data_IF_600965207372
#
_entry.id   IF_600965207372
#
_cell.length_a   1.000
_cell.length_b   1.000
_cell.length_c   1.000
_cell.angle_alpha   90.00
_cell.angle_beta   90.00
_cell.angle_gamma   90.00
#
_symmetry.space_group_name_H-M   'P 1'
#
loop_
_entity.id
_entity.type
_entity.pdbx_description
1 polymer ?
#
# COMPACT_ATOMS: atom_id res chain seq x y z
N UNK A 1 -1.63 4.54 2.09
CA UNK A 1 0.02 3.88 2.05
C UNK A 1 0.47 4.48 0.75
N UNK A 2 0.30 5.49 0.13
CA UNK A 2 0.89 5.80 -1.13
C UNK A 2 2.24 6.72 -0.71
N UNK A 3 2.17 7.50 0.45
CA UNK A 3 3.47 8.02 1.01
C UNK A 3 4.74 7.30 1.06
N UNK A 4 4.16 6.03 1.93
CA UNK A 4 5.26 4.92 2.22
C UNK A 4 5.71 4.16 0.85
N UNK A 5 5.04 3.73 -0.30
CA UNK A 5 5.81 3.49 -1.14
C UNK A 5 6.78 4.92 -1.79
N UNK A 6 6.36 5.83 -2.21
CA UNK A 6 7.08 6.82 -2.34
C UNK A 6 8.45 7.18 -2.12
N UNK A 7 8.33 7.30 -0.68
CA UNK A 7 9.81 7.77 0.64
C UNK A 7 10.94 6.66 -0.06
N UNK A 8 10.43 5.37 -0.47
CA UNK A 8 11.42 3.99 -0.65
C UNK A 8 11.73 4.29 -2.48
N UNK A 9 13.57 4.30 -2.61
CA UNK A 9 13.81 3.77 -3.88
C UNK A 9 12.75 3.36 -4.51
N UNK A 10 12.86 2.91 -5.72
CA UNK A 10 12.62 1.90 -6.59
C UNK A 10 13.45 0.36 -6.15
N UNK A 11 14.42 0.46 -5.43
CA UNK A 11 15.12 -0.83 -5.73
C UNK A 11 14.35 -2.04 -4.31
N UNK A 12 13.56 -0.93 -3.73
CA UNK A 12 12.64 -1.86 -2.80
C UNK A 12 11.09 -2.09 -2.87
N UNK A 13 10.66 -2.11 -4.21
CA UNK A 13 9.48 -1.87 -4.44
C UNK A 13 9.52 -3.69 -4.84
N UNK A 14 9.06 -4.70 -3.99
CA UNK A 14 8.88 -5.74 -4.66
C UNK A 14 7.51 -6.02 -5.41
N UNK A 15 7.67 -6.06 -6.66
CA UNK A 15 6.31 -6.06 -7.23
C UNK A 15 6.39 -5.59 -8.67
N UNK A 16 5.67 -6.19 -10.06
CA UNK A 16 5.23 -5.05 -10.94
C UNK A 16 4.21 -3.76 -10.89
N UNK A 17 4.35 -2.69 -11.36
CA UNK A 17 3.60 -1.86 -10.90
C UNK A 17 3.64 -1.19 -12.94
N UNK A 18 2.89 -0.42 -13.20
CA UNK A 18 2.77 0.65 -14.36
C UNK A 18 3.37 2.11 -14.29
N UNK A 19 3.70 2.43 -15.21
CA UNK A 19 4.31 3.90 -15.43
C UNK A 19 3.03 4.53 -14.93
N UNK A 20 1.79 4.43 -15.31
CA UNK A 20 0.52 5.03 -15.34
C UNK A 20 -0.03 5.03 -13.49
N UNK A 21 0.19 3.83 -13.22
CA UNK A 21 -0.13 3.35 -12.16
C UNK A 21 1.33 4.44 -10.60
N UNK A 22 2.25 4.20 -11.07
CA UNK A 22 3.69 4.41 -10.30
C UNK A 22 2.81 6.45 -10.13
N UNK A 23 2.51 7.08 -11.58
CA UNK A 23 2.45 8.48 -11.62
C UNK A 23 1.49 8.63 -10.92
N UNK A 24 -0.35 7.83 -11.14
CA UNK A 24 -0.95 8.15 -10.08
C UNK A 24 -1.14 8.06 -8.78
N UNK A 25 -0.04 7.45 -8.40
CA UNK A 25 0.43 6.81 -7.06
C UNK A 25 0.96 8.42 -6.18
N UNK A 26 1.89 9.42 -7.24
CA UNK A 26 2.22 10.51 -7.05
C UNK A 26 1.08 11.68 -6.79
N UNK A 27 0.13 11.71 -7.31
CA UNK A 27 -1.35 12.59 -7.79
C UNK A 27 -0.55 13.18 -9.55
N UNK A 28 0.37 12.64 -10.02
CA UNK A 28 0.74 13.08 -11.51
C UNK A 28 0.26 12.16 -12.50
N UNK A 29 -0.82 13.23 -13.49
CA UNK A 29 -1.66 12.15 -14.56
C UNK A 29 -0.19 12.34 -15.79
N UNK A 30 -0.20 11.32 -16.64
CA UNK A 30 -0.05 10.92 -17.76
C UNK A 30 0.51 11.78 -18.31
N UNK A 31 -0.59 12.75 -18.96
CA UNK A 31 -0.45 14.03 -19.35
C UNK A 31 0.57 15.23 -18.84
N UNK A 32 0.67 14.99 -17.21
CA UNK A 32 1.36 16.48 -16.94
C UNK A 32 2.86 15.71 -16.97
N UNK A 33 3.30 13.90 -16.85
CA UNK A 33 4.15 13.52 -16.75
C UNK A 33 5.08 13.56 -18.54
N UNK A 34 4.40 13.87 -19.52
CA UNK A 34 4.45 13.84 -20.90
C UNK A 34 5.02 15.60 -21.26
N UNK A 35 5.19 16.22 -20.42
CA UNK A 35 5.47 17.28 -20.06
C UNK A 35 6.93 17.63 -20.25
N UNK A 36 7.45 17.03 -19.51
CA UNK A 36 9.25 16.08 -18.76
C UNK A 36 9.66 15.54 -19.66
N UNK A 37 9.24 14.76 -20.44
CA UNK A 37 10.03 13.66 -21.40
C UNK A 37 8.86 13.24 -22.23
N UNK A 38 9.57 11.88 -23.72
CA UNK A 38 8.59 11.47 -23.99
C UNK A 38 7.95 10.35 -23.79
N UNK A 39 6.33 9.92 -23.24
CA UNK A 39 6.54 8.39 -22.82
C UNK A 39 5.05 8.22 -23.91
N UNK A 40 5.14 6.78 -24.09
CA UNK A 40 4.90 6.26 -25.12
C UNK A 40 3.99 5.16 -24.35
N UNK A 41 2.14 5.97 -24.75
CA UNK A 41 1.07 5.47 -24.44
C UNK A 41 0.50 4.43 -23.78
N UNK A 42 0.94 3.51 -25.04
CA UNK A 42 0.75 1.28 -25.12
C UNK A 42 1.67 1.29 -24.18
N UNK A 43 2.81 1.81 -24.04
CA UNK A 43 3.59 1.11 -22.81
C UNK A 43 3.51 1.41 -21.51
N UNK A 44 2.86 2.51 -21.54
CA UNK A 44 2.50 3.16 -20.08
C UNK A 44 1.30 2.13 -18.92
N UNK A 45 0.91 1.77 -19.65
CA UNK A 45 -0.04 0.51 -18.93
C UNK A 45 0.30 -1.08 -18.96
N UNK A 46 1.55 -0.94 -19.25
CA UNK A 46 2.44 -2.16 -19.04
C UNK A 46 2.96 -2.40 -17.80
N UNK A 47 2.78 -3.99 -17.09
CA UNK A 47 3.09 -3.71 -15.41
C UNK A 47 4.66 -4.48 -15.84
N UNK A 48 5.78 -4.23 -15.07
CA UNK A 48 7.12 -4.02 -14.60
C UNK A 48 7.90 -3.87 -13.51
N UNK A 49 8.68 -4.33 -13.13
CA UNK A 49 9.53 -3.67 -12.08
C UNK A 49 9.69 -2.01 -12.65
N UNK A 50 9.93 -1.00 -11.55
CA UNK A 50 9.75 0.36 -12.00
C UNK A 50 10.72 0.76 -12.35
N UNK A 51 12.09 0.69 -12.13
CA UNK A 51 13.31 0.99 -12.75
C UNK A 51 13.77 0.17 -14.13
N UNK A 52 12.57 -0.44 -15.04
CA UNK A 52 12.34 -0.89 -16.03
C UNK A 52 11.45 -0.40 -17.15
N UNK A 53 10.58 0.41 -16.70
CA UNK A 53 9.65 1.26 -17.34
C UNK A 53 9.64 2.35 -18.06
N UNK A 54 9.22 2.11 -19.42
CA UNK A 54 9.77 2.48 -20.64
C UNK A 54 9.12 4.33 -19.92
N UNK A 55 10.17 5.69 -20.09
CA UNK A 55 9.73 6.96 -19.78
C UNK A 55 10.19 7.12 -18.07
N UNK A 56 10.70 6.13 -17.07
CA UNK A 56 10.70 6.21 -15.84
C UNK A 56 11.92 7.01 -15.74
N UNK A 57 13.12 6.59 -16.41
CA UNK A 57 14.71 6.77 -16.33
C UNK A 57 14.55 8.19 -16.55
N UNK A 58 14.11 8.64 -17.90
CA UNK A 58 13.64 10.21 -18.63
C UNK A 58 13.27 10.78 -17.71
N UNK A 59 12.26 10.16 -16.95
CA UNK A 59 11.49 11.43 -16.17
C UNK A 59 12.33 11.37 -14.65
N UNK A 60 12.99 10.46 -13.93
CA UNK A 60 13.97 10.74 -13.02
C UNK A 60 14.60 11.46 -13.58
N UNK A 61 15.77 11.37 -14.67
CA UNK A 61 16.66 12.40 -15.07
C UNK A 61 16.72 13.65 -15.47
N UNK A 62 15.24 13.93 -15.73
CA UNK A 62 14.85 15.06 -15.54
C UNK A 62 14.50 16.55 -14.30
N UNK A 63 15.55 17.26 -14.43
CA UNK A 63 15.63 17.80 -12.99
C UNK A 63 14.84 18.46 -12.49
N UNK A 64 13.73 19.07 -13.47
CA UNK A 64 12.45 19.73 -13.02
C UNK A 64 11.27 18.57 -12.38
N UNK A 65 11.26 17.50 -12.84
CA UNK A 65 10.08 16.44 -12.81
C UNK A 65 10.80 16.14 -11.05
N UNK A 66 12.31 15.60 -11.39
CA UNK A 66 12.95 15.40 -10.15
C UNK A 66 12.37 16.19 -8.78
N UNK A 67 12.43 17.40 -8.97
CA UNK A 67 12.21 18.49 -8.32
C UNK A 67 10.77 18.30 -7.45
N UNK A 68 9.82 18.30 -7.90
CA UNK A 68 8.53 18.32 -8.07
C UNK A 68 8.21 16.68 -7.72
N UNK A 69 8.97 15.92 -8.04
CA UNK A 69 9.13 14.07 -7.28
C UNK A 69 9.31 14.30 -5.52
N UNK A 70 10.61 14.99 -5.41
CA UNK A 70 11.31 15.31 -4.30
C UNK A 70 9.92 16.18 -3.47
N UNK A 71 9.77 17.23 -3.80
CA UNK A 71 8.96 18.23 -3.00
C UNK A 71 7.62 17.57 -2.74
N UNK A 72 6.82 16.25 -3.71
CA UNK A 72 5.40 15.77 -3.34
C UNK A 72 5.49 14.66 -2.69
N UNK A 73 7.00 13.73 -2.69
CA UNK A 73 6.97 12.91 -1.98
C UNK A 73 7.60 13.74 0.09
N UNK A 74 8.19 14.50 0.25
CA UNK A 74 8.42 14.99 1.26
C UNK A 74 7.18 15.25 1.84
N UNK A 75 6.32 16.15 1.29
CA UNK A 75 5.02 16.47 1.43
C UNK A 75 4.18 15.69 1.88
N UNK A 76 4.13 14.10 0.95
CA UNK A 76 3.01 13.26 1.43
C UNK A 76 4.02 12.51 2.74
N UNK A 77 4.99 12.47 3.15
CA UNK A 77 5.58 12.26 4.08
C UNK A 77 5.28 12.76 6.02
N UNK A 78 5.19 14.12 5.68
CA UNK A 78 5.23 14.76 6.73
C UNK A 78 3.65 14.68 6.95
N UNK A 79 2.87 14.69 5.98
CA UNK A 79 1.62 14.36 5.94
C UNK A 79 0.72 13.58 6.43
N UNK A 80 1.56 11.94 6.21
CA UNK A 80 1.30 10.71 6.74
C UNK A 80 1.76 10.52 8.23
N UNK A 81 3.58 11.69 8.61
CA UNK A 81 3.86 11.64 9.98
C UNK A 81 2.31 12.00 10.93
N UNK A 82 1.71 13.41 10.71
CA UNK A 82 0.74 13.72 10.92
C UNK A 82 -0.22 13.39 11.30
N UNK A 83 -0.66 12.79 10.26
CA UNK A 83 -2.31 11.81 10.02
C UNK A 83 -2.12 10.62 11.20
N UNK A 84 -0.93 9.76 11.10
CA UNK A 84 -0.66 8.53 12.16
C UNK A 84 -0.35 8.86 13.36
N UNK A 85 0.32 10.25 13.84
CA UNK A 85 0.84 10.36 15.25
C UNK A 85 -0.13 10.07 16.61
N UNK A 86 -1.32 10.31 16.11
CA UNK A 86 -2.37 9.96 17.11
C UNK A 86 -2.62 8.88 17.50
N UNK A 87 -2.50 7.35 16.44
CA UNK A 87 -2.46 6.20 16.60
C UNK A 87 -1.64 5.81 16.70
N UNK A 88 -0.22 6.71 17.22
CA UNK A 88 0.93 5.80 17.90
C UNK A 88 0.71 5.39 19.45
N UNK A 89 1.25 3.93 20.11
CA UNK A 89 1.21 4.37 21.28
C UNK A 89 2.10 3.62 21.81
N UNK A 90 2.33 4.52 23.00
CA UNK A 90 3.58 4.19 23.08
C UNK A 90 5.72 3.95 22.41
N UNK A 91 5.09 4.85 21.21
CA UNK A 91 5.99 4.67 20.19
C UNK A 91 6.26 3.36 19.36
N UNK A 92 5.03 2.53 19.86
CA UNK A 92 4.82 1.17 19.05
C UNK A 92 3.48 1.68 18.36
N UNK A 93 3.89 1.09 16.51
CA UNK A 93 2.69 1.42 16.37
C UNK A 93 1.90 -0.05 15.39
N UNK A 94 0.74 -0.32 16.26
CA UNK A 94 0.11 -1.57 16.14
C UNK A 94 -0.63 -1.31 14.75
N UNK A 95 -0.65 -2.62 13.81
CA UNK A 95 -1.97 -2.53 12.95
C UNK A 95 -2.12 -3.98 12.47
N UNK A 96 -3.26 -4.41 12.00
CA UNK A 96 -3.83 -5.48 11.07
C UNK A 96 -4.11 -5.40 9.89
N UNK A 97 -3.38 -6.72 9.45
CA UNK A 97 -3.35 -6.70 7.65
C UNK A 97 -3.53 -7.70 7.02
N UNK A 98 -3.92 -7.35 6.18
CA UNK A 98 -4.85 -8.76 5.11
C UNK A 98 -3.62 -9.04 4.22
N UNK A 99 -2.43 -8.67 4.26
CA UNK A 99 -1.20 -8.61 2.97
C UNK A 99 -0.49 -9.98 4.18
N UNK A 100 -0.10 -10.09 3.30
CA UNK A 100 1.17 -11.55 3.43
C UNK A 100 2.52 -10.87 3.57
N UNK A 101 3.37 -10.32 2.73
CA UNK A 101 4.44 -9.81 2.83
C UNK A 101 5.19 -9.10 3.28
N UNK A 102 4.32 -8.72 4.23
CA UNK A 102 4.54 -7.34 5.67
C UNK A 102 4.72 -6.57 4.97
N UNK A 103 5.44 -5.80 3.83
CA UNK A 103 5.97 -4.60 2.73
C UNK A 103 5.52 -3.82 3.37
N UNK A 104 4.34 -3.30 4.01
CA UNK A 104 3.73 -2.40 4.68
C UNK A 104 4.18 -1.60 5.74
N UNK A 105 4.46 -3.08 6.66
CA UNK A 105 5.65 -2.63 8.51
C UNK A 105 6.71 -2.62 7.83
N UNK A 106 7.36 -3.07 6.81
CA UNK A 106 8.75 -2.88 6.29
C UNK A 106 9.32 -1.79 6.52
N UNK A 107 7.75 -1.05 5.38
CA UNK A 107 8.11 0.43 4.76
C UNK A 107 7.73 1.48 6.29
N UNK A 108 6.81 0.91 6.95
CA UNK A 108 6.69 1.92 8.08
C UNK A 108 7.83 2.18 9.36
N UNK A 109 8.44 0.97 9.73
CA UNK A 109 9.83 1.18 10.03
C UNK A 109 11.04 1.81 9.84
N UNK A 110 10.86 1.58 8.43
CA UNK A 110 12.28 2.15 7.43
C UNK A 110 11.66 3.78 7.81
N UNK A 111 10.60 4.61 7.70
CA UNK A 111 9.99 5.50 7.21
C UNK A 111 10.01 6.12 8.74
N UNK A 112 9.01 5.54 10.06
CA UNK A 112 8.98 6.16 11.44
C UNK A 112 10.40 5.95 11.70
N UNK A 113 11.31 5.20 11.76
CA UNK A 113 12.30 4.80 12.33
C UNK A 113 11.61 4.65 14.12
N UNK A 114 10.50 4.15 13.88
CA UNK A 114 9.62 3.25 15.00
C UNK A 114 9.75 1.98 15.16
N UNK A 115 9.26 1.36 16.30
CA UNK A 115 8.72 -0.13 16.43
C UNK A 115 7.22 -0.30 16.32
N UNK A 116 7.21 -1.23 14.99
CA UNK A 116 5.79 -1.86 14.61
C UNK A 116 5.79 -3.35 14.93
N UNK A 117 4.50 -3.47 15.62
CA UNK A 117 3.93 -4.65 15.57
C UNK A 117 2.49 -5.35 14.40
N UNK A 118 3.09 -6.00 13.88
CA UNK A 118 1.81 -6.64 12.54
C UNK A 118 1.15 -7.64 12.45
N UNK A 119 0.11 -7.87 13.04
CA UNK A 119 -1.01 -8.56 12.76
C UNK A 119 -1.34 -9.48 11.43
N UNK A 120 -1.41 -10.63 11.10
CA UNK A 120 -1.32 -10.88 9.68
C UNK A 120 -2.52 -12.21 9.68
N UNK A 121 -3.37 -12.57 8.56
CA UNK A 121 -3.81 -13.75 8.41
C UNK A 121 -2.69 -14.62 8.44
N UNK A 122 -2.19 -14.54 7.41
CA UNK A 122 -0.45 -14.83 8.02
C UNK A 122 0.94 -14.19 7.00
N UNK A 123 1.76 -15.03 7.83
CA UNK A 123 3.09 -14.64 6.81
C UNK A 123 3.79 -15.19 6.35
N UNK A 124 4.67 -14.80 4.85
CA UNK A 124 5.31 -15.32 4.33
C UNK A 124 6.90 -14.83 4.25
N UNK A 125 7.44 -15.65 4.02
CA UNK A 125 9.08 -15.03 4.25
C UNK A 125 9.46 -13.92 3.39
N UNK A 126 9.42 -12.85 4.03
CA UNK A 126 10.20 -11.44 2.77
C UNK A 126 11.51 -12.23 2.19
N UNK A 127 11.12 -11.99 0.47
CA UNK A 127 12.53 -12.53 0.08
C UNK A 127 13.74 -11.36 0.26
N UNK A 128 13.52 -9.77 1.15
CA UNK A 128 14.62 -9.15 2.11
C UNK A 128 13.47 -8.86 3.34
N UNK A 129 14.17 -9.89 4.70
CA UNK A 129 14.22 -9.52 5.55
C UNK A 129 14.48 -8.08 6.20
N UNK A 130 14.10 -7.53 6.86
CA UNK A 130 14.26 -6.09 7.31
C UNK A 130 14.17 -6.20 8.92
N UNK A 131 15.29 -6.38 9.39
CA UNK A 131 15.52 -6.50 10.76
C UNK A 131 14.69 -7.43 11.70
N UNK A 132 14.89 -7.21 13.02
CA UNK A 132 13.52 -7.55 14.13
C UNK A 132 12.70 -7.09 14.46
N UNK A 133 11.80 -7.02 13.34
CA UNK A 133 10.14 -6.39 13.26
C UNK A 133 9.13 -7.75 13.87
N UNK A 134 8.27 -7.50 14.84
CA UNK A 134 7.54 -8.34 15.10
C UNK A 134 6.19 -8.47 14.55
N UNK A 135 6.06 -9.81 13.84
CA UNK A 135 4.72 -10.37 12.85
C UNK A 135 4.45 -11.25 13.21
N UNK A 136 3.05 -11.28 13.45
CA UNK A 136 2.80 -12.26 14.11
C UNK A 136 1.29 -13.03 12.87
N UNK A 137 1.57 -14.21 12.05
CA UNK A 137 0.56 -14.88 11.44
C UNK A 137 -0.46 -15.57 12.74
N UNK A 138 -1.72 -15.06 12.40
CA UNK A 138 -2.77 -15.92 12.83
C UNK A 138 -3.03 -17.02 12.70
N UNK A 139 -2.93 -17.49 11.26
CA UNK A 139 -3.35 -18.83 11.02
C UNK A 139 -2.20 -19.48 10.67
N UNK A 140 -1.28 -19.26 9.59
CA UNK A 140 0.05 -19.53 9.29
C UNK A 140 1.58 -18.63 9.47
N UNK A 141 2.77 -19.36 9.90
CA UNK A 141 3.90 -18.34 10.21
C UNK A 141 4.60 -18.95 9.77
N UNK A 142 5.56 -18.05 8.09
CA UNK A 142 6.96 -18.35 7.35
C UNK A 142 6.71 -20.13 7.13
N UNK A 143 5.95 -20.98 6.81
CA UNK A 143 6.38 -21.98 6.43
C UNK A 143 5.66 -22.70 5.43
N UNK A 144 6.15 -22.94 4.23
CA UNK A 144 6.54 -22.79 2.59
C UNK A 144 5.77 -24.16 2.90
N UNK A 145 6.24 -25.22 3.59
CA UNK A 145 5.77 -26.31 3.46
C UNK A 145 4.27 -26.66 3.81
N UNK A 146 3.08 -26.30 4.73
CA UNK A 146 2.34 -26.56 5.35
C UNK A 146 1.30 -26.59 4.77
N UNK A 147 0.35 -27.17 4.40
CA UNK A 147 -1.03 -27.87 3.65
C UNK A 147 -1.95 -26.47 3.45
N UNK A 148 -2.05 -25.47 5.12
CA UNK A 148 -2.67 -24.62 5.05
C UNK A 148 -2.37 -23.63 3.97
N UNK A 149 -0.38 -23.50 4.28
CA UNK A 149 -0.41 -21.82 3.18
C UNK A 149 -0.61 -22.58 1.76
N UNK A 150 -0.56 -23.92 1.17
CA UNK A 150 -0.89 -23.90 -0.27
C UNK A 150 -2.48 -23.47 -0.51
N UNK A 151 -3.37 -24.25 0.28
CA UNK A 151 -5.30 -23.74 0.59
C UNK A 151 -4.78 -22.25 0.66
N UNK A 152 -4.96 -21.39 1.46
CA UNK A 152 -4.88 -20.31 1.89
C UNK A 152 -3.98 -19.34 0.73
N UNK A 153 -2.83 -19.47 0.42
CA UNK A 153 -2.24 -19.07 -0.05
C UNK A 153 -3.24 -18.85 -2.22
N UNK A 154 -3.92 -19.95 -2.49
CA UNK A 154 -4.43 -19.93 -3.72
C UNK A 154 -5.49 -19.47 -3.21
N UNK A 155 -6.49 -18.81 -1.96
CA UNK A 155 -7.60 -17.86 -1.92
C UNK A 155 -6.94 -16.57 -1.53
N UNK A 156 -5.59 -16.27 -1.51
CA UNK A 156 -5.47 -14.53 -0.98
C UNK A 156 -6.30 -13.39 -1.24
N UNK A 157 -6.90 -13.14 -3.05
CA UNK A 157 -7.93 -12.72 -3.61
C UNK A 157 -9.01 -12.44 -2.53
N UNK A 158 -9.45 -13.61 -2.11
CA UNK A 158 -11.04 -13.40 -1.72
C UNK A 158 -10.89 -13.52 -0.38
N UNK A 159 -9.70 -13.47 0.30
CA UNK A 159 -9.88 -13.22 1.61
C UNK A 159 -9.63 -11.84 2.09
N UNK A 160 -8.29 -11.05 1.19
CA UNK A 160 -8.40 -9.41 0.97
C UNK A 160 -9.86 -8.86 0.22
N UNK A 161 -10.69 -9.41 -0.38
CA UNK A 161 -12.25 -8.93 -0.89
C UNK A 161 -12.77 -8.84 0.39
N UNK A 162 -12.46 -10.25 0.95
CA UNK A 162 -13.80 -10.18 2.42
C UNK A 162 -13.40 -9.55 3.55
N UNK A 163 -12.27 -9.22 3.67
CA UNK A 163 -11.72 -8.30 4.70
C UNK A 163 -11.27 -6.50 4.22
N UNK A 164 -12.14 -6.48 2.91
CA UNK A 164 -11.58 -4.78 2.56
C UNK A 164 -12.72 -4.02 3.34
N UNK A 165 -11.89 -2.88 3.59
CA UNK A 165 -12.24 -1.57 3.72
C UNK A 165 -13.37 -1.09 3.20
N UNK A 166 -14.35 -0.28 4.30
CA UNK A 166 -14.97 0.36 3.63
C UNK A 166 -14.91 1.99 3.24
N UNK A 167 -13.64 1.95 2.38
CA UNK A 167 -12.91 3.06 1.78
C UNK A 167 -12.54 2.62 0.65
N UNK A 168 -11.96 3.81 -0.34
CA UNK A 168 -11.26 3.14 -1.60
C UNK A 168 -9.83 3.35 -1.16
N UNK A 169 -8.79 3.22 -2.52
CA UNK A 169 -7.55 3.08 -1.97
C UNK A 169 -7.00 4.68 -1.67
N UNK A 170 -6.35 4.40 -0.99
CA UNK A 170 -5.85 5.84 -0.48
C UNK A 170 -4.53 6.32 -1.41
N UNK A 171 -4.80 7.19 -2.14
CA UNK A 171 -3.85 7.97 -2.88
C UNK A 171 -2.89 9.27 -2.25
N UNK A 172 -3.56 10.25 -1.28
CA UNK A 172 -2.37 10.71 -0.82
C UNK A 172 -3.30 11.45 0.25
N UNK A 173 -2.12 11.86 0.88
CA UNK A 173 -2.62 12.42 2.65
C UNK A 173 -2.51 14.04 2.50
N UNK A 174 -3.98 15.08 2.15
CA UNK A 174 -3.91 16.54 1.97
C UNK A 174 -3.77 17.30 3.23
N UNK A 175 -3.35 17.94 3.09
CA UNK A 175 -3.92 19.35 4.38
C UNK A 175 -4.57 20.37 3.87
N UNK A 176 -6.34 19.94 4.73
CA UNK A 176 -7.41 21.03 4.25
C UNK A 176 -7.79 21.70 5.58
N UNK A 177 -7.70 22.38 5.53
CA UNK A 177 -8.24 23.70 6.66
C UNK A 177 -7.17 23.86 8.06
N UNK A 178 -6.11 22.84 7.79
CA UNK A 178 -5.14 22.79 8.85
C UNK A 178 -5.26 21.85 9.51
N UNK A 179 -6.07 20.66 9.06
CA UNK A 179 -6.53 18.95 9.28
C UNK A 179 -5.73 18.26 8.19
N UNK A 180 -5.55 17.36 8.26
CA UNK A 180 -4.91 16.39 7.60
C UNK A 180 -6.05 14.92 7.16
N UNK A 181 -6.80 15.22 5.98
CA UNK A 181 -7.13 14.44 5.48
C UNK A 181 -6.72 13.32 4.66
N UNK A 182 -7.78 11.92 4.23
CA UNK A 182 -7.06 11.49 3.29
C UNK A 182 -8.18 11.32 1.85
N UNK A 183 -7.03 11.25 0.71
CA UNK A 183 -7.71 11.91 -0.30
C UNK A 183 -7.84 10.59 -0.84
N UNK A 184 -8.95 9.79 -1.07
CA UNK A 184 -9.15 8.04 -1.89
C UNK A 184 -9.97 8.40 -3.28
N UNK A 185 -9.31 7.10 -3.92
CA UNK A 185 -9.83 6.53 -5.16
C UNK A 185 -10.56 5.54 -4.95
N UNK A 186 -12.17 4.96 -5.73
CA UNK A 186 -12.64 3.68 -5.84
C UNK A 186 -12.65 3.35 -7.34
N UNK A 187 -12.09 2.29 -7.72
CA UNK A 187 -12.90 1.58 -8.67
C UNK A 187 -14.09 1.49 -8.60
N UNK A 188 -15.34 1.75 -9.43
CA UNK A 188 -16.49 1.68 -9.91
C UNK A 188 -17.00 0.19 -9.49
N UNK A 189 -16.47 -0.77 -10.15
CA UNK A 189 -16.16 -2.25 -9.92
C UNK A 189 -16.62 -2.68 -8.02
N UNK A 190 -14.96 -2.45 -8.10
CA UNK A 190 -14.51 -2.70 -6.47
C UNK A 190 -15.84 -2.12 -5.45
N UNK A 191 -16.40 -0.76 -5.71
CA UNK A 191 -17.22 0.11 -4.96
C UNK A 191 -18.29 -0.84 -5.11
N UNK A 192 -18.89 -1.01 -6.16
CA UNK A 192 -20.32 -1.89 -6.12
C UNK A 192 -20.36 -3.26 -5.47
N UNK A 193 -19.04 -4.31 -5.35
CA UNK A 193 -18.65 -5.51 -5.17
C UNK A 193 -19.10 -5.35 -3.64
N UNK A 194 -18.16 -4.25 -3.13
CA UNK A 194 -18.28 -3.79 -1.55
C UNK A 194 -19.81 -3.45 -1.30
N UNK A 195 -20.55 -2.82 -1.41
CA UNK A 195 -21.32 -2.34 -0.90
C UNK A 195 -22.28 -3.35 -0.68
N UNK A 196 -22.98 -3.44 -2.10
CA UNK A 196 -23.76 -4.95 -2.57
C UNK A 196 -23.62 -6.03 -2.04
N UNK A 197 -22.55 -6.45 -1.24
CA UNK A 197 -21.80 -8.24 -1.53
C UNK A 197 -21.61 -7.91 0.04
N UNK A 198 -19.82 -7.52 -0.10
CA UNK A 198 -18.91 -7.66 0.71
C UNK A 198 -19.48 -6.71 2.91
N UNK A 199 -19.98 -5.95 1.99
CA UNK A 199 -20.47 -5.14 3.09
C UNK A 199 -21.53 -6.37 4.24
N UNK A 200 -22.43 -6.74 3.25
CA UNK A 200 -23.34 -7.86 4.21
C UNK A 200 -23.23 -8.95 4.39
N UNK A 201 -21.73 -9.66 4.01
CA UNK A 201 -21.20 -10.53 4.52
C UNK A 201 -20.46 -10.20 5.60
N UNK A 202 -20.00 -9.22 5.88
CA UNK A 202 -19.10 -8.70 7.02
C UNK A 202 -20.10 -8.39 8.32
N UNK A 203 -20.85 -7.74 7.72
CA UNK A 203 -22.36 -7.08 8.86
C UNK A 203 -22.58 -8.91 9.19
N UNK A 204 -22.62 -9.68 8.03
CA UNK A 204 -23.40 -10.71 9.08
C UNK A 204 -21.97 -11.47 10.08
N UNK A 205 -21.10 -11.59 9.62
CA UNK A 205 -19.66 -12.27 10.09
C UNK A 205 -19.88 -11.74 11.46
N UNK A 206 -19.81 -10.21 11.81
CA UNK A 206 -19.77 -9.49 13.08
C UNK A 206 -20.80 -10.08 13.73
N UNK A 207 -22.13 -9.66 13.28
CA UNK A 207 -23.03 -10.25 14.32
C UNK A 207 -22.82 -11.61 15.24
N UNK A 208 -22.15 -12.60 13.68
CA UNK A 208 -22.06 -14.00 14.84
C UNK A 208 -21.12 -14.38 15.74
N UNK A 209 -19.81 -13.30 15.62
CA UNK A 209 -18.68 -13.35 16.42
C UNK A 209 -19.23 -12.62 17.43
N UNK A 210 -20.61 -11.63 17.94
CA UNK A 210 -20.87 -10.94 18.79
C UNK A 210 -22.12 -11.91 19.58
N UNK A 211 -22.69 -13.23 18.89
CA UNK A 211 -22.71 -13.81 19.50
C UNK A 211 -22.08 -15.30 20.34
N UNK A 212 -20.72 -14.92 19.54
CA UNK A 212 -19.96 -15.96 20.89
C UNK A 212 -19.19 -15.50 21.75
N UNK A 213 -19.39 -14.24 21.92
CA UNK A 213 -19.06 -13.76 23.39
C UNK A 213 -20.47 -13.55 24.04
#
# INVERSE_FOLDING_TARGET
MAGIREAHLPENIDGEISLRNWLKSLDISLEEAKKYCQINEDAADRAGRLENLDGYRDLMENPEFREKFNQLTERNRRNLLTYTEPFLDKKVFRFVDSGWKCTTQNALEQFYQIHTEGYYIGTQKPDHPIGNIEKHGLIFQEEPESRFYSYLGMNIPFYQQLLAAPHGTVLSYVEEEGEITVKEAWDPMEKELYETKIKKVQEYMLLKFRGFC
#
